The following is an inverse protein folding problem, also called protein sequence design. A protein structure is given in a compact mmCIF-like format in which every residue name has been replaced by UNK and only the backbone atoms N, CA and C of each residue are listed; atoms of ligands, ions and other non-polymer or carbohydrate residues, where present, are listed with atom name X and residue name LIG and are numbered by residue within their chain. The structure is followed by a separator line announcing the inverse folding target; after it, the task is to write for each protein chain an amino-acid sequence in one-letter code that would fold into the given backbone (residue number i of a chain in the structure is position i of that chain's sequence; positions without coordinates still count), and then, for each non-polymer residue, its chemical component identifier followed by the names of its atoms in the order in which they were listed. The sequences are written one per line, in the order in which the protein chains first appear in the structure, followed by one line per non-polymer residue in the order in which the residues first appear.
data_IF_230572641130
#
_entry.id   IF_230572641130
#
_cell.length_a   1.000
_cell.length_b   1.000
_cell.length_c   1.000
_cell.angle_alpha   90.00
_cell.angle_beta   90.00
_cell.angle_gamma   90.00
#
_symmetry.space_group_name_H-M   'P 1'
#
loop_
_entity.id
_entity.type
_entity.pdbx_description
1 polymer ?
#
# COMPACT_ATOMS: atom_id res chain seq x y z
N UNK A 1 2.76 33.41 -15.82
CA UNK A 1 1.13 33.60 -14.74
C UNK A 1 0.10 32.59 -15.62
N UNK A 2 -0.40 31.00 -15.04
CA UNK A 2 -1.24 30.27 -15.65
C UNK A 2 -1.24 29.22 -14.65
N UNK A 3 -0.72 28.98 -13.52
CA UNK A 3 -0.70 28.37 -12.82
C UNK A 3 -0.87 28.29 -11.17
N UNK A 4 -1.57 29.33 -11.31
CA UNK A 4 -2.22 29.85 -9.60
C UNK A 4 -3.38 29.47 -9.30
N UNK A 5 -3.79 28.42 -9.25
CA UNK A 5 -4.91 27.45 -9.08
C UNK A 5 -5.85 27.97 -7.91
N UNK A 6 -4.72 28.61 -6.72
CA UNK A 6 -5.49 29.22 -5.64
C UNK A 6 -5.72 30.46 -5.31
N UNK A 7 -5.29 31.29 -6.56
CA UNK A 7 -5.06 32.77 -6.03
C UNK A 7 -6.51 33.53 -6.34
N UNK A 8 -7.83 32.72 -5.76
CA UNK A 8 -8.73 33.76 -5.17
C UNK A 8 -9.03 33.31 -4.26
N UNK A 9 -8.16 32.65 -3.14
CA UNK A 9 -8.20 32.64 -2.10
C UNK A 9 -7.67 33.75 -0.78
N UNK A 10 -8.54 34.13 0.34
CA UNK A 10 -7.64 35.00 0.98
C UNK A 10 -6.44 34.37 1.55
N UNK A 11 -5.41 35.20 2.15
CA UNK A 11 -4.29 34.70 2.79
C UNK A 11 -4.25 33.75 3.62
N UNK A 12 -5.72 33.53 4.53
CA UNK A 12 -5.79 32.60 5.45
C UNK A 12 -6.39 31.52 4.94
N UNK A 13 -6.92 31.81 4.24
CA UNK A 13 -7.46 30.30 3.29
C UNK A 13 -6.07 29.55 2.34
N UNK A 14 -5.63 30.56 2.02
CA UNK A 14 -4.52 30.04 1.20
C UNK A 14 -3.79 29.07 2.30
N UNK A 15 -3.57 29.98 3.34
CA UNK A 15 -2.62 28.94 4.73
C UNK A 15 -2.91 27.65 4.89
N UNK A 16 -4.52 27.89 5.02
CA UNK A 16 -5.01 26.84 5.63
C UNK A 16 -4.69 25.66 4.57
N UNK A 17 -5.20 25.86 3.25
CA UNK A 17 -5.01 24.80 2.42
C UNK A 17 -3.77 24.65 1.82
N UNK A 18 -2.85 24.97 2.28
CA UNK A 18 -1.51 24.68 2.24
C UNK A 18 -0.96 23.19 3.07
N UNK A 19 -1.23 23.95 4.65
CA UNK A 19 -1.38 23.06 5.89
C UNK A 19 -1.99 21.57 4.95
N UNK A 20 -3.01 21.56 4.70
CA UNK A 20 -3.88 20.09 4.60
C UNK A 20 -3.16 19.65 3.60
N UNK A 21 -2.68 20.42 2.40
CA UNK A 21 -2.09 19.36 1.38
C UNK A 21 -0.67 19.10 1.61
N UNK A 22 0.26 19.42 2.31
CA UNK A 22 1.15 19.36 3.32
C UNK A 22 1.07 18.35 3.89
N UNK A 23 0.07 18.00 5.13
CA UNK A 23 -0.08 17.06 5.91
C UNK A 23 -0.78 15.71 4.93
N UNK A 24 -1.07 16.15 4.03
CA UNK A 24 -1.20 15.27 2.94
C UNK A 24 -0.40 14.24 2.62
N UNK A 25 0.23 15.04 1.77
CA UNK A 25 1.45 14.33 1.16
C UNK A 25 2.65 13.61 1.90
N UNK A 26 2.42 14.45 2.83
CA UNK A 26 3.37 13.50 4.04
C UNK A 26 2.64 12.37 4.73
N UNK A 27 1.29 12.42 4.59
CA UNK A 27 0.54 11.11 4.79
C UNK A 27 0.85 9.79 4.03
N UNK A 28 1.34 10.00 2.71
CA UNK A 28 1.75 8.86 1.55
C UNK A 28 2.51 8.37 2.35
N UNK A 29 3.63 8.88 2.69
CA UNK A 29 4.48 7.47 3.76
C UNK A 29 3.70 6.54 4.39
N UNK A 30 4.79 5.37 4.46
CA UNK A 30 4.03 4.32 4.96
C UNK A 30 4.64 4.40 6.14
N UNK A 31 5.71 5.05 6.86
CA UNK A 31 6.28 5.35 8.15
C UNK A 31 5.52 6.06 8.63
N UNK A 32 4.63 7.27 8.53
CA UNK A 32 3.64 7.74 8.59
C UNK A 32 2.45 7.01 8.85
N UNK A 33 1.68 6.60 7.72
CA UNK A 33 0.85 5.60 8.31
C UNK A 33 1.31 4.42 9.39
N UNK A 34 2.19 3.64 9.62
CA UNK A 34 2.49 3.11 10.86
C UNK A 34 2.40 3.33 11.99
N UNK A 35 2.98 4.71 11.96
CA UNK A 35 2.50 5.68 13.33
C UNK A 35 1.51 5.88 13.67
N UNK A 36 0.67 6.45 12.43
CA UNK A 36 -0.76 6.66 12.92
C UNK A 36 -2.05 5.58 13.03
N UNK A 37 -1.75 4.55 12.17
CA UNK A 37 -2.56 3.54 12.12
C UNK A 37 -3.17 2.57 13.35
N UNK A 38 -2.42 3.07 14.40
CA UNK A 38 -3.16 1.98 15.31
C UNK A 38 -4.20 2.65 16.50
N UNK A 39 -3.63 4.53 15.81
CA UNK A 39 -4.78 5.46 16.53
C UNK A 39 -6.21 5.58 16.01
N UNK A 40 -5.81 5.57 14.30
CA UNK A 40 -6.96 5.46 13.17
C UNK A 40 -8.04 3.87 13.82
N UNK A 41 -7.55 2.72 13.70
CA UNK A 41 -8.57 1.37 13.63
C UNK A 41 -8.82 1.30 15.38
N UNK A 42 -8.16 1.99 16.12
CA UNK A 42 -9.06 2.00 17.65
C UNK A 42 -10.25 3.03 17.51
N UNK A 43 -10.14 4.27 16.91
CA UNK A 43 -10.92 5.20 17.28
C UNK A 43 -12.15 4.65 16.12
N UNK A 44 -11.82 3.89 15.06
CA UNK A 44 -13.02 3.46 14.25
C UNK A 44 -13.48 2.10 14.96
N UNK A 45 -12.81 1.19 15.63
CA UNK A 45 -12.95 -0.04 16.27
C UNK A 45 -14.05 0.72 17.25
N UNK A 46 -13.99 1.44 18.47
CA UNK A 46 -14.49 2.05 19.51
C UNK A 46 -15.69 2.97 19.19
N UNK A 47 -16.11 3.11 17.71
CA UNK A 47 -16.46 4.19 17.45
C UNK A 47 -16.61 5.62 17.93
N UNK A 48 -15.94 6.03 18.27
CA UNK A 48 -15.44 7.38 19.29
C UNK A 48 -14.72 8.39 18.56
N UNK A 49 -14.68 8.39 17.05
CA UNK A 49 -14.72 9.01 16.07
C UNK A 49 -15.85 10.37 16.13
N UNK A 50 -15.50 11.73 16.03
CA UNK A 50 -16.05 12.77 16.43
C UNK A 50 -15.38 14.03 15.14
N UNK A 51 -16.17 14.04 13.74
CA UNK A 51 -15.91 14.80 12.83
C UNK A 51 -15.81 16.20 13.07
N UNK A 52 -15.89 17.01 14.02
CA UNK A 52 -16.37 18.19 14.41
C UNK A 52 -14.89 18.84 14.83
N UNK A 53 -13.99 16.96 15.01
CA UNK A 53 -12.61 17.83 15.96
C UNK A 53 -11.49 17.84 14.69
N UNK A 54 -11.01 18.85 14.88
CA UNK A 54 -9.62 18.72 13.83
C UNK A 54 -8.69 17.16 13.52
N UNK A 55 -8.34 17.08 14.63
CA UNK A 55 -7.52 15.99 14.81
C UNK A 55 -8.21 14.68 14.39
N UNK A 56 -9.43 14.50 14.63
CA UNK A 56 -9.78 12.80 14.07
C UNK A 56 -10.12 13.31 12.79
N UNK A 57 -10.34 14.47 12.23
CA UNK A 57 -10.15 14.93 10.84
C UNK A 57 -8.80 14.55 9.95
N UNK A 58 -7.43 14.91 10.65
CA UNK A 58 -6.34 15.18 10.10
C UNK A 58 -6.27 13.21 10.02
N UNK A 59 -6.44 12.60 11.64
CA UNK A 59 -6.37 11.38 11.25
C UNK A 59 -6.63 10.78 10.09
N UNK A 60 -8.07 10.91 9.81
CA UNK A 60 -9.08 10.14 8.72
C UNK A 60 -8.55 10.96 7.15
N UNK A 61 -8.02 11.93 6.97
CA UNK A 61 -7.40 12.40 5.86
C UNK A 61 -5.75 11.69 5.77
N UNK A 62 -5.28 11.62 6.58
CA UNK A 62 -4.06 10.99 6.66
C UNK A 62 -3.91 9.15 6.15
N UNK A 63 -4.83 8.65 6.60
CA UNK A 63 -5.40 7.28 6.40
C UNK A 63 -6.16 7.64 4.98
N UNK A 64 -6.74 8.26 4.64
CA UNK A 64 -7.60 8.28 2.92
C UNK A 64 -6.75 8.35 2.46
N UNK A 65 -5.63 9.47 2.47
CA UNK A 65 -4.26 9.62 1.51
C UNK A 65 -3.63 7.43 1.45
N UNK A 66 -3.53 7.13 2.34
CA UNK A 66 -2.97 6.02 2.16
C UNK A 66 -3.40 4.83 1.46
N UNK A 67 -4.92 4.80 1.89
CA UNK A 67 -5.73 3.75 0.97
C UNK A 67 -5.61 4.50 -0.56
N UNK A 68 -5.72 5.45 -0.88
CA UNK A 68 -6.04 6.08 -1.95
C UNK A 68 -4.58 5.74 -2.76
N UNK A 69 -3.32 5.76 -1.89
CA UNK A 69 -2.41 5.34 -2.45
C UNK A 69 -2.19 4.13 -3.12
N UNK A 70 -2.17 3.74 -2.00
CA UNK A 70 -2.52 1.81 -2.03
C UNK A 70 -3.83 1.77 -3.37
N UNK A 71 -4.47 1.80 -3.68
CA UNK A 71 -5.61 1.84 -4.07
C UNK A 71 -5.53 0.37 -5.73
N UNK A 72 -4.49 0.48 -5.85
CA UNK A 72 -4.30 -0.86 -6.90
C UNK A 72 -4.65 -1.97 -6.85
N UNK A 73 -4.18 -2.30 -5.16
CA UNK A 73 -4.84 -3.47 -4.51
C UNK A 73 -6.11 -4.16 -4.89
N UNK A 74 -6.90 -2.83 -4.73
CA UNK A 74 -8.43 -3.16 -4.92
C UNK A 74 -8.95 -3.21 -6.19
N UNK A 75 -7.99 -3.03 -7.37
CA UNK A 75 -8.78 -3.33 -8.73
C UNK A 75 -8.87 -4.89 -8.99
N UNK A 76 -9.70 -4.98 -10.70
CA UNK A 76 -9.08 -6.23 -10.98
C UNK A 76 -8.15 -6.82 -11.45
N UNK A 77 -8.30 -8.23 -10.99
CA UNK A 77 -6.80 -8.87 -10.86
C UNK A 77 -5.90 -8.32 -12.53
N UNK A 78 -6.45 -8.44 -13.00
CA UNK A 78 -5.36 -7.67 -14.55
C UNK A 78 -4.58 -6.72 -14.52
N UNK A 79 -5.58 -5.96 -13.82
CA UNK A 79 -5.26 -4.17 -13.47
C UNK A 79 -3.83 -4.33 -12.41
N UNK A 80 -4.20 -4.66 -11.40
CA UNK A 80 -3.63 -5.57 -10.00
C UNK A 80 -2.31 -5.90 -10.12
N UNK A 81 -2.14 -7.22 -10.86
CA UNK A 81 -1.20 -7.79 -11.76
C UNK A 81 -0.59 -6.71 -12.21
N UNK A 82 -0.48 -6.13 -12.74
CA UNK A 82 -0.07 -5.38 -14.13
C UNK A 82 0.72 -4.29 -13.60
N UNK A 83 -0.02 -3.48 -12.42
CA UNK A 83 0.85 -2.48 -11.42
C UNK A 83 1.83 -2.64 -10.65
N UNK A 84 1.53 -4.35 -9.83
CA UNK A 84 2.47 -5.48 -9.20
C UNK A 84 3.77 -5.36 -10.17
N UNK A 85 3.73 -5.77 -11.32
CA UNK A 85 4.95 -6.09 -12.19
C UNK A 85 5.42 -4.48 -12.49
N UNK A 86 4.77 -3.82 -12.28
CA UNK A 86 5.75 -2.42 -12.80
C UNK A 86 6.33 -1.72 -11.47
N UNK A 87 5.57 -1.87 -9.77
CA UNK A 87 6.52 -1.58 -8.82
C UNK A 87 7.61 -2.41 -8.63
N UNK A 88 7.27 -4.02 -8.93
CA UNK A 88 8.46 -5.14 -9.06
C UNK A 88 9.45 -4.50 -9.79
N UNK A 89 9.15 -4.03 -11.45
CA UNK A 89 10.40 -4.13 -12.05
C UNK A 89 11.09 -2.35 -11.54
N UNK A 90 10.37 -1.72 -11.28
CA UNK A 90 11.18 -0.37 -10.45
C UNK A 90 12.43 -0.62 -9.49
N UNK A 91 11.30 -1.54 -8.58
CA UNK A 91 11.92 -1.99 -7.43
C UNK A 91 13.35 -2.67 -7.72
N UNK A 92 13.16 -3.24 -8.57
CA UNK A 92 14.30 -4.43 -9.06
C UNK A 92 15.66 -3.12 -9.78
N UNK A 93 14.81 -2.39 -10.75
CA UNK A 93 16.35 -1.53 -10.95
C UNK A 93 16.83 -0.44 -9.99
N UNK A 94 16.18 -0.22 -9.05
CA UNK A 94 16.21 0.84 -8.10
C UNK A 94 17.58 -0.27 -6.97
N UNK A 95 17.64 -1.64 -6.65
CA UNK A 95 18.10 -2.84 -6.20
C UNK A 95 19.40 -2.61 -7.30
N UNK A 96 19.34 -2.85 -8.50
CA UNK A 96 20.35 -2.88 -9.17
C UNK A 96 21.49 -2.15 -9.09
N UNK A 97 20.70 -0.49 -9.39
CA UNK A 97 21.60 0.76 -9.07
C UNK A 97 21.92 0.75 -8.01
N UNK A 98 21.46 0.56 -6.84
CA UNK A 98 22.49 0.30 -5.37
C UNK A 98 23.43 -0.97 -5.11
N UNK A 99 23.13 -1.69 -5.71
CA UNK A 99 24.12 -2.73 -6.17
C UNK A 99 25.55 -2.36 -6.74
N UNK A 100 25.32 -1.79 -8.02
CA UNK A 100 26.18 -1.56 -8.91
C UNK A 100 27.30 -0.07 -8.74
N UNK A 101 26.19 0.82 -8.14
CA UNK A 101 26.84 2.58 -7.77
C UNK A 101 27.72 2.59 -6.56
N UNK A 102 26.88 1.89 -5.09
CA UNK A 102 26.57 2.21 -4.26
C UNK A 102 27.38 0.96 -3.25
N UNK A 103 27.37 -0.10 -3.59
CA UNK A 103 27.82 -1.54 -3.37
C UNK A 103 26.77 -1.92 -2.16
N UNK A 104 25.57 -1.75 -2.21
CA UNK A 104 24.83 -2.12 -0.91
C UNK A 104 23.98 -3.32 -1.42
N UNK A 105 23.54 -4.06 -0.36
CA UNK A 105 22.91 -5.27 -0.59
C UNK A 105 21.23 -4.55 -0.68
N UNK A 106 21.15 -5.16 -1.30
CA UNK A 106 19.11 -4.81 -2.05
C UNK A 106 18.36 -5.62 -0.95
N UNK A 107 17.44 -5.51 -0.24
CA UNK A 107 16.31 -6.00 0.29
C UNK A 107 15.57 -6.75 -0.25
N UNK A 108 14.81 -7.81 0.60
CA UNK A 108 14.37 -8.63 -0.47
C UNK A 108 13.39 -8.44 -1.91
N UNK A 109 12.47 -7.13 -1.47
CA UNK A 109 11.73 -7.07 -2.56
C UNK A 109 12.13 -6.40 -3.68
N UNK A 110 13.51 -5.78 -3.57
CA UNK A 110 14.81 -5.17 -4.52
C UNK A 110 15.37 -6.23 -4.94
N UNK A 111 15.28 -7.18 -4.71
CA UNK A 111 16.36 -8.21 -5.43
C UNK A 111 15.93 -9.03 -6.09
N UNK A 112 16.01 -9.18 -7.26
CA UNK A 112 15.71 -9.53 -8.87
C UNK A 112 16.29 -11.57 -8.89
N UNK A 113 17.29 -11.31 -7.82
CA UNK A 113 17.25 -13.02 -7.79
C UNK A 113 16.35 -13.45 -6.39
N UNK A 114 15.34 -13.02 -5.70
CA UNK A 114 14.40 -13.21 -4.70
C UNK A 114 12.89 -13.51 -5.82
N UNK A 115 12.73 -13.17 -7.38
CA UNK A 115 11.43 -13.07 -8.01
C UNK A 115 10.24 -14.17 -7.77
N UNK A 116 11.05 -15.38 -7.28
CA UNK A 116 9.91 -16.43 -7.01
C UNK A 116 9.64 -16.37 -5.44
N UNK A 117 10.06 -15.66 -4.61
CA UNK A 117 9.35 -15.12 -3.34
C UNK A 117 8.31 -13.63 -3.31
N UNK A 118 8.29 -13.14 -4.68
CA UNK A 118 7.02 -11.71 -4.35
C UNK A 118 5.86 -12.06 -4.26
N UNK A 119 5.48 -13.26 -4.85
CA UNK A 119 3.83 -13.63 -4.78
C UNK A 119 3.89 -13.88 -2.90
N UNK A 120 4.31 -14.42 -2.80
CA UNK A 120 4.56 -14.71 -1.19
C UNK A 120 4.71 -13.08 -0.44
N UNK A 121 5.18 -12.54 -0.62
CA UNK A 121 5.45 -10.85 -0.04
C UNK A 121 4.37 -10.32 -0.63
N UNK A 122 3.55 -10.28 -1.75
CA UNK A 122 2.47 -9.44 -1.84
C UNK A 122 1.20 -9.74 -0.78
N UNK A 123 1.40 -11.04 -0.97
CA UNK A 123 0.15 -11.54 0.75
C UNK A 123 0.49 -10.86 2.03
N UNK A 124 1.80 -11.26 2.34
CA UNK A 124 2.63 -10.28 3.77
C UNK A 124 2.15 -9.15 3.29
N UNK A 125 2.26 -7.74 2.25
CA UNK A 125 1.99 -6.41 2.37
C UNK A 125 0.45 -6.52 2.35
N UNK A 126 -0.42 -7.32 1.66
CA UNK A 126 -1.56 -7.57 1.95
C UNK A 126 -2.24 -7.62 3.33
N UNK A 127 -1.70 -8.36 3.96
CA UNK A 127 -2.64 -8.73 5.34
C UNK A 127 -2.22 -7.95 6.57
N UNK A 128 -0.61 -7.34 6.02
CA UNK A 128 0.05 -6.78 7.29
C UNK A 128 -0.02 -5.15 6.98
N UNK A 129 -0.57 -4.59 5.69
CA UNK A 129 -0.75 -3.30 5.27
C UNK A 129 -2.18 -2.90 4.75
N UNK A 130 -2.47 -3.58 3.86
CA UNK A 130 -3.50 -3.12 3.08
C UNK A 130 -5.32 -3.51 3.77
N UNK A 131 -4.89 -5.06 3.89
CA UNK A 131 -6.65 -5.57 4.82
C UNK A 131 -7.39 -4.61 6.05
N UNK A 132 -6.44 -4.97 7.18
CA UNK A 132 -6.59 -3.61 8.11
C UNK A 132 -7.09 -2.37 7.82
N UNK A 133 -6.51 -1.73 7.03
CA UNK A 133 -7.15 -0.02 6.72
C UNK A 133 -8.73 0.03 6.17
N UNK A 134 -8.41 -1.02 4.99
CA UNK A 134 -9.43 -1.25 3.89
C UNK A 134 -10.87 -1.37 5.10
N UNK A 135 -10.37 -2.38 5.76
CA UNK A 135 -11.67 -2.94 7.11
C UNK A 135 -12.33 -2.24 7.69
N UNK A 136 -11.24 -1.38 8.25
CA UNK A 136 -11.83 0.07 8.80
C UNK A 136 -12.84 0.76 8.44
N UNK A 137 -11.98 1.31 6.86
CA UNK A 137 -13.16 2.28 6.12
C UNK A 137 -14.21 1.39 5.75
N UNK A 138 -14.34 0.40 5.45
CA UNK A 138 -15.82 -0.39 5.61
C UNK A 138 -16.20 -0.41 6.68
N UNK A 139 -15.80 -0.17 7.99
CA UNK A 139 -16.95 -0.01 8.90
C UNK A 139 -17.06 1.49 9.34
N UNK A 140 -16.38 2.12 8.39
CA UNK A 140 -16.67 3.89 8.67
C UNK A 140 -18.35 4.19 7.77
N UNK A 141 -18.41 3.17 6.71
CA UNK A 141 -18.97 3.10 5.55
C UNK A 141 -19.47 1.71 4.74
N UNK A 142 -20.39 1.68 5.08
CA UNK A 142 -20.78 0.56 4.16
C UNK A 142 -20.06 -0.10 2.63
N UNK A 143 -20.23 1.61 1.65
CA UNK A 143 -20.21 1.72 0.58
C UNK A 143 -18.92 1.79 0.14
N UNK A 144 -17.92 1.33 1.13
CA UNK A 144 -16.46 1.14 0.87
C UNK A 144 -15.97 -0.09 0.81
N UNK A 145 -16.94 -1.38 1.55
CA UNK A 145 -16.84 -2.87 1.25
C UNK A 145 -16.42 -3.38 -0.14
N UNK A 146 -17.17 -2.78 -1.39
CA UNK A 146 -16.31 -2.91 -2.36
C UNK A 146 -14.72 -3.33 -2.32
N UNK A 147 -14.19 -2.28 -1.65
CA UNK A 147 -12.76 -2.23 -1.65
C UNK A 147 -12.28 -3.21 -1.06
N UNK A 148 -12.84 -3.90 0.04
CA UNK A 148 -12.10 -4.97 0.89
C UNK A 148 -12.19 -5.98 0.27
N UNK A 149 -13.70 -6.04 -0.69
CA UNK A 149 -13.67 -7.55 -1.33
C UNK A 149 -12.58 -7.46 -2.62
N UNK A 150 -12.07 -6.26 -3.02
CA UNK A 150 -11.42 -6.18 -4.39
C UNK A 150 -9.74 -6.66 -3.71
N UNK A 151 -9.32 -6.48 -2.44
CA UNK A 151 -8.01 -6.90 -1.45
C UNK A 151 -8.08 -8.36 -1.43
N UNK A 152 -9.68 -8.55 -0.91
CA UNK A 152 -9.32 -9.87 -0.24
C UNK A 152 -9.28 -11.19 -1.88
N UNK A 153 -9.98 -10.93 -2.84
CA UNK A 153 -9.67 -11.49 -4.12
C UNK A 153 -8.47 -11.23 -4.69
N UNK A 154 -7.39 -10.32 -4.91
CA UNK A 154 -6.65 -10.70 -5.08
C UNK A 154 -5.55 -11.17 -4.21
N UNK A 155 -5.64 -10.94 -2.76
CA UNK A 155 -4.75 -11.57 -1.48
C UNK A 155 -4.90 -13.42 -2.15
N UNK A 156 -6.40 -14.07 -2.44
CA UNK A 156 -6.41 -15.20 -2.79
C UNK A 156 -5.58 -15.64 -4.49
N UNK A 157 -5.18 -14.57 -5.07
CA UNK A 157 -4.94 -14.79 -6.64
C UNK A 157 -3.32 -14.99 -5.88
N UNK A 158 -2.71 -13.84 -5.13
CA UNK A 158 -1.43 -14.10 -5.21
C UNK A 158 -0.37 -14.98 -4.20
N UNK A 159 -1.88 -15.59 -3.33
CA UNK A 159 -1.60 -17.07 -2.36
C UNK A 159 -1.28 -18.47 -3.32
N UNK A 160 -2.74 -17.81 -4.40
CA UNK A 160 -2.51 -19.45 -5.31
C UNK A 160 -1.60 -19.51 -6.30
N UNK A 161 -0.69 -17.97 -6.54
CA UNK A 161 1.01 -17.83 -7.28
C UNK A 161 1.83 -18.34 -6.27
N UNK A 162 1.40 -17.94 -4.93
CA UNK A 162 2.80 -18.69 -4.00
C UNK A 162 2.99 -19.76 -4.27
N UNK A 163 1.76 -20.53 -3.92
CA UNK A 163 1.73 -21.85 -3.28
C UNK A 163 2.10 -23.01 -4.72
N UNK A 164 1.92 -22.52 -5.80
CA UNK A 164 2.30 -22.95 -7.39
C UNK A 164 3.50 -22.93 -7.50
N UNK A 165 4.10 -21.64 -7.17
CA UNK A 165 5.92 -21.35 -7.21
C UNK A 165 6.64 -22.49 -5.97
N UNK A 166 5.99 -22.78 -4.42
CA UNK A 166 6.58 -23.18 -3.80
C UNK A 166 6.70 -24.82 -4.28
N UNK A 167 5.25 -25.86 -5.23
CA UNK A 167 5.36 -26.76 -5.39
C UNK A 167 5.96 -26.96 -6.48
N UNK A 168 5.88 -26.15 -7.55
CA UNK A 168 7.70 -25.85 -8.29
C UNK A 168 8.68 -26.28 -8.16
N UNK A 169 9.07 -25.72 -7.22
CA UNK A 169 10.51 -25.34 -6.72
C UNK A 169 10.63 -26.82 -5.91
N UNK A 170 9.70 -27.57 -5.09
CA UNK A 170 9.68 -28.69 -4.49
C UNK A 170 10.31 -30.16 -5.52
N UNK A 171 8.99 -29.87 -6.80
CA UNK A 171 9.47 -31.13 -7.70
C UNK A 171 10.44 -30.83 -8.11
N UNK A 172 11.25 -29.90 -8.52
CA UNK A 172 12.74 -29.77 -8.96
C UNK A 172 13.27 -30.45 -8.04
N UNK A 173 13.35 -29.64 -7.09
CA UNK A 173 14.40 -30.14 -6.29
C UNK A 173 14.65 -31.93 -5.49
N UNK A 174 13.13 -32.61 -6.15
CA UNK A 174 13.21 -34.05 -5.59
C UNK A 174 14.02 -34.78 -6.88
N UNK A 175 13.51 -34.07 -8.26
CA UNK A 175 14.37 -34.56 -9.38
C UNK A 175 15.88 -34.45 -9.60
N UNK A 176 16.55 -33.36 -8.83
CA UNK A 176 17.59 -33.21 -8.97
C UNK A 176 18.36 -34.57 -8.19
N UNK A 177 17.85 -34.16 -6.44
CA UNK A 177 18.05 -35.42 -5.32
C UNK A 177 17.88 -36.78 -6.17
N UNK A 178 17.31 -37.41 -6.95
CA UNK A 178 16.78 -38.22 -7.57
C UNK A 178 17.93 -38.81 -8.76
N UNK A 179 18.40 -37.73 -9.45
CA UNK A 179 19.27 -37.68 -10.53
C UNK A 179 20.67 -38.13 -10.11
#
# INVERSE_FOLDING_TARGET
QGNQILSNLSPDEYSRVIKVLEDAILSTDLAVYFTKRGMFLNLVRERSYNWSREDHRELLRGMTMTVCDLAAITKPWNVEKRIAELVTSEFFEQGDIGRQELNITPIDIMNREKEDQLPAMQVDFIDSICLPIYESFAELSEKLRPLVQGVLVNRKLWEKIALENNQKRNDHQMEEDDS
#
